data_IF_734065041268
#
_entry.id   IF_734065041268
#
_cell.length_a   1.000
_cell.length_b   1.000
_cell.length_c   1.000
_cell.angle_alpha   90.00
_cell.angle_beta   90.00
_cell.angle_gamma   90.00
#
_symmetry.space_group_name_H-M   'P 1'
#
loop_
_entity.id
_entity.type
_entity.pdbx_description
1 polymer ?
#
# COMPACT_ATOMS: atom_id res chain seq x y z
N UNK A 1 -23.71 13.11 9.06
CA UNK A 1 -22.36 13.28 9.36
C UNK A 1 -21.56 12.08 9.52
N UNK A 2 -22.19 11.61 10.64
CA UNK A 2 -21.85 10.40 11.17
C UNK A 2 -21.31 9.33 10.94
N UNK A 3 -22.16 8.81 9.74
CA UNK A 3 -22.27 7.43 8.68
C UNK A 3 -20.93 7.47 7.84
N UNK A 4 -20.21 8.73 7.61
CA UNK A 4 -18.92 8.96 6.77
C UNK A 4 -17.99 9.08 8.06
N UNK A 5 -18.05 9.19 8.94
CA UNK A 5 -16.94 9.70 10.25
C UNK A 5 -15.90 7.97 10.24
N UNK A 6 -16.91 7.50 10.52
CA UNK A 6 -16.68 6.01 10.65
C UNK A 6 -15.47 5.08 9.50
N UNK A 7 -15.62 5.23 8.25
CA UNK A 7 -15.00 5.32 7.07
C UNK A 7 -13.91 6.22 6.76
N UNK A 8 -14.20 7.57 6.89
CA UNK A 8 -12.72 8.34 7.08
C UNK A 8 -11.93 7.89 7.78
N UNK A 9 -12.27 7.74 9.11
CA UNK A 9 -11.23 7.03 10.63
C UNK A 9 -10.60 6.36 9.64
N UNK A 10 -11.14 4.86 9.04
CA UNK A 10 -10.81 3.72 8.96
C UNK A 10 -9.44 4.38 7.83
N UNK A 11 -9.74 5.04 6.86
CA UNK A 11 -9.15 5.60 5.61
C UNK A 11 -7.81 6.29 6.21
N UNK A 12 -7.77 7.27 6.77
CA UNK A 12 -6.88 7.67 7.99
C UNK A 12 -5.55 6.75 8.50
N UNK A 13 -6.17 5.92 9.92
CA UNK A 13 -5.83 4.78 10.21
C UNK A 13 -4.79 4.11 9.34
N UNK A 14 -6.13 3.20 7.86
CA UNK A 14 -4.94 2.96 7.04
C UNK A 14 -4.01 3.24 6.50
N UNK A 15 -3.80 4.47 5.60
CA UNK A 15 -2.71 5.06 5.78
C UNK A 15 -1.49 5.18 6.64
N UNK A 16 -2.23 6.02 8.09
CA UNK A 16 -1.01 6.20 9.22
C UNK A 16 -0.38 4.83 9.03
N UNK A 17 -1.22 3.69 9.58
CA UNK A 17 -0.30 2.62 9.88
C UNK A 17 0.24 1.64 8.83
N UNK A 18 -0.17 1.62 7.19
CA UNK A 18 0.53 1.02 6.12
C UNK A 18 1.80 1.75 6.11
N UNK A 19 1.84 3.43 6.28
CA UNK A 19 3.08 3.92 5.97
C UNK A 19 4.21 4.09 7.02
N UNK A 20 3.53 3.89 8.06
CA UNK A 20 4.17 3.63 9.83
C UNK A 20 4.54 2.26 9.48
N UNK A 21 4.18 1.56 9.27
CA UNK A 21 4.74 0.07 9.28
C UNK A 21 5.97 -0.08 8.12
N UNK A 22 6.00 0.17 6.41
CA UNK A 22 6.80 0.00 5.77
C UNK A 22 7.98 1.28 6.26
N UNK A 23 8.09 2.32 6.86
CA UNK A 23 8.86 3.03 7.67
C UNK A 23 9.42 2.58 8.82
N UNK A 24 8.95 2.00 9.45
CA UNK A 24 9.31 1.08 10.43
C UNK A 24 10.10 -0.47 9.84
N UNK A 25 10.01 -0.75 9.05
CA UNK A 25 10.78 -1.81 8.55
C UNK A 25 11.64 -1.50 7.50
N UNK A 26 11.47 -0.26 6.70
CA UNK A 26 12.75 0.42 6.17
C UNK A 26 14.02 0.44 7.09
N UNK A 27 13.62 1.18 8.66
CA UNK A 27 14.61 1.56 9.75
C UNK A 27 14.99 0.16 9.91
N UNK A 28 14.41 -0.96 10.52
CA UNK A 28 14.85 -2.30 10.52
C UNK A 28 15.91 -2.86 9.85
N UNK A 29 15.12 -2.85 8.31
CA UNK A 29 16.34 -3.25 6.90
C UNK A 29 17.46 -2.61 7.19
N UNK A 30 17.67 -1.35 7.41
CA UNK A 30 18.96 -0.44 7.37
C UNK A 30 19.63 -0.90 9.04
N UNK A 31 19.19 -0.98 9.78
CA UNK A 31 19.71 -1.80 11.30
C UNK A 31 20.57 -2.86 11.13
N UNK A 32 19.86 -3.96 10.21
CA UNK A 32 20.61 -5.18 10.29
C UNK A 32 20.99 -5.15 8.96
N UNK A 33 21.67 -4.64 8.76
CA UNK A 33 22.67 -4.50 7.07
C UNK A 33 22.16 -5.55 6.47
N UNK A 34 21.07 -6.19 6.07
CA UNK A 34 20.51 -7.39 5.56
C UNK A 34 20.56 -7.12 3.83
N UNK A 35 21.04 -7.98 3.26
CA UNK A 35 21.42 -7.71 1.86
C UNK A 35 19.70 -7.92 1.15
N UNK A 36 19.12 -6.97 1.01
CA UNK A 36 17.56 -6.94 0.47
C UNK A 36 18.06 -7.53 -1.15
N UNK A 37 17.37 -8.23 -1.16
CA UNK A 37 17.33 -9.27 -2.20
C UNK A 37 16.02 -8.13 -3.34
N UNK A 38 16.44 -7.76 -4.53
CA UNK A 38 15.24 -6.80 -4.57
C UNK A 38 14.41 -7.94 -5.38
N UNK A 39 14.39 -8.97 -5.82
CA UNK A 39 13.40 -10.03 -6.47
C UNK A 39 12.31 -10.01 -6.07
N UNK A 40 12.31 -10.49 -4.73
CA UNK A 40 10.87 -10.33 -3.47
C UNK A 40 10.15 -9.23 -3.62
N UNK A 41 10.67 -8.04 -3.98
CA UNK A 41 10.36 -6.83 -3.88
C UNK A 41 9.24 -6.56 -5.18
N UNK A 42 10.15 -7.03 -6.37
CA UNK A 42 10.02 -6.99 -7.65
C UNK A 42 8.32 -7.44 -7.68
N UNK A 43 8.38 -8.93 -7.03
CA UNK A 43 7.10 -9.61 -7.37
C UNK A 43 6.13 -8.79 -6.25
N UNK A 44 5.96 -8.37 -5.06
CA UNK A 44 5.34 -7.45 -4.33
C UNK A 44 5.27 -6.16 -5.18
N UNK A 45 5.86 -5.56 -5.86
CA UNK A 45 5.05 -4.36 -6.50
C UNK A 45 4.19 -4.99 -7.59
N UNK A 46 4.84 -5.56 -8.22
CA UNK A 46 3.34 -6.14 -9.52
C UNK A 46 2.09 -6.73 -9.02
N UNK A 47 2.43 -7.74 -7.76
CA UNK A 47 0.98 -8.03 -7.34
C UNK A 47 -0.04 -7.00 -6.72
N UNK A 48 0.88 -6.04 -5.89
CA UNK A 48 0.08 -5.31 -5.24
C UNK A 48 -0.44 -4.22 -5.94
N UNK A 49 0.26 -3.88 -7.09
CA UNK A 49 -0.29 -3.12 -7.95
C UNK A 49 -1.64 -3.87 -9.15
N UNK A 50 -1.09 -5.12 -9.44
CA UNK A 50 -2.29 -6.00 -9.67
C UNK A 50 -4.04 -5.64 -9.75
N UNK A 51 -3.57 -5.87 -7.88
CA UNK A 51 -4.47 -5.85 -7.12
C UNK A 51 -5.01 -4.62 -6.87
N UNK A 52 -4.71 -3.53 -6.44
CA UNK A 52 -4.74 -2.21 -6.59
C UNK A 52 -5.58 -1.84 -8.01
N UNK A 53 -5.11 -2.23 -8.86
CA UNK A 53 -5.59 -2.33 -10.04
C UNK A 53 -7.28 -2.54 -10.96
N UNK A 54 -6.67 -4.16 -10.09
CA UNK A 54 -8.58 -5.08 -9.90
C UNK A 54 -9.42 -3.97 -9.41
N UNK A 55 -8.62 -4.09 -7.98
CA UNK A 55 -9.84 -3.23 -7.44
C UNK A 55 -10.14 -1.69 -7.91
N UNK A 56 -9.34 -1.14 -8.05
CA UNK A 56 -9.90 0.88 -8.90
C UNK A 56 -10.98 0.26 -9.61
N UNK A 57 -10.51 -0.41 -10.86
CA UNK A 57 -11.24 -0.95 -11.88
C UNK A 57 -12.86 -1.43 -11.34
N UNK A 58 -12.91 -1.97 -10.37
CA UNK A 58 -14.12 -2.92 -9.59
C UNK A 58 -14.86 -1.87 -9.01
N UNK A 59 -14.38 -1.03 -8.18
CA UNK A 59 -15.00 0.38 -7.25
C UNK A 59 -15.40 1.28 -8.86
N UNK A 60 -14.78 1.30 -10.22
CA UNK A 60 -15.15 2.61 -11.17
C UNK A 60 -16.76 2.21 -11.43
N UNK A 61 -16.67 0.52 -11.87
CA UNK A 61 -18.27 0.14 -12.33
C UNK A 61 -19.26 0.93 -11.58
N UNK A 62 -19.24 0.98 -10.34
CA UNK A 62 -20.09 1.76 -9.42
C UNK A 62 -20.83 0.14 -8.88
N UNK A 63 -20.51 -0.46 -8.64
CA UNK A 63 -20.51 -1.50 -7.79
C UNK A 63 -21.38 -1.62 -6.33
N UNK A 64 -20.27 -0.17 -6.05
CA UNK A 64 -20.17 -0.18 -4.68
C UNK A 64 -20.39 1.61 -4.47
N UNK A 65 -21.86 1.42 -3.08
CA UNK A 65 -22.13 3.05 -3.21
C UNK A 65 -22.02 3.17 -1.69
N UNK A 66 -21.48 4.47 -0.96
CA UNK A 66 -22.13 4.98 -0.05
C UNK A 66 -20.99 4.71 0.74
N UNK A 67 -21.07 4.75 2.20
CA UNK A 67 -19.92 4.25 3.23
C UNK A 67 -18.81 3.20 2.85
N UNK A 68 -19.12 1.87 2.51
CA UNK A 68 -18.60 0.85 2.14
C UNK A 68 -17.53 0.85 0.83
N UNK A 69 -18.19 2.05 0.25
CA UNK A 69 -16.69 2.41 -0.91
C UNK A 69 -15.81 2.91 -0.42
N UNK A 70 -15.89 3.63 0.44
CA UNK A 70 -14.63 4.11 1.47
C UNK A 70 -13.59 3.43 2.34
N UNK A 71 -14.11 2.35 2.92
CA UNK A 71 -13.85 1.26 3.18
C UNK A 71 -13.23 0.02 2.35
N UNK A 72 -13.48 0.09 1.11
CA UNK A 72 -13.28 -0.61 0.07
C UNK A 72 -12.08 0.15 -0.31
N UNK A 73 -12.31 1.26 -0.57
CA UNK A 73 -11.20 2.46 -1.26
C UNK A 73 -9.82 2.43 -0.52
N UNK A 74 -9.86 2.62 1.18
CA UNK A 74 -8.70 2.49 2.38
C UNK A 74 -7.99 1.05 1.71
N UNK A 75 -8.25 -0.35 1.28
CA UNK A 75 -7.50 -1.24 1.11
C UNK A 75 -6.68 -0.98 -0.32
N UNK A 76 -7.62 -0.08 -1.62
CA UNK A 76 -6.75 0.22 -2.58
C UNK A 76 -5.86 1.19 -2.12
N UNK A 77 -5.69 2.08 -1.31
CA UNK A 77 -4.75 3.04 -0.69
C UNK A 77 -3.85 2.18 -0.31
N UNK A 78 -3.99 1.45 0.76
CA UNK A 78 -2.99 0.50 1.75
C UNK A 78 -2.08 -0.41 0.46
N UNK A 79 -2.45 -0.72 -0.81
CA UNK A 79 -2.16 -1.45 -2.09
C UNK A 79 -0.93 -0.70 -2.76
N UNK A 80 -1.54 0.54 -2.94
CA UNK A 80 -0.53 1.50 -4.01
C UNK A 80 0.57 1.96 -2.99
N UNK A 81 -0.13 2.32 -1.60
CA UNK A 81 1.43 2.49 -0.13
C UNK A 81 2.35 1.68 -0.77
N UNK A 82 1.84 0.64 -0.26
CA UNK A 82 2.97 -0.73 -0.04
C UNK A 82 3.77 -1.30 -1.53
N UNK A 83 3.12 -0.97 -2.77
CA UNK A 83 4.00 -1.15 -4.26
C UNK A 83 4.94 0.36 -4.13
N UNK A 84 4.42 1.06 -3.74
CA UNK A 84 5.20 2.58 -3.80
C UNK A 84 6.44 2.29 -3.25
N UNK A 85 6.29 1.85 -1.73
CA UNK A 85 7.71 1.32 -1.17
C UNK A 85 8.61 -0.12 -1.49
N UNK A 86 7.41 -1.28 -1.63
CA UNK A 86 7.75 -2.26 -2.88
C UNK A 86 9.11 -1.71 -3.29
N UNK A 87 8.52 -0.93 -4.46
CA UNK A 87 9.64 -0.40 -5.86
C UNK A 87 10.41 0.31 -5.62
N UNK A 88 10.73 1.07 -4.41
CA UNK A 88 11.33 2.20 -3.78
C UNK A 88 12.61 1.04 -3.55
N UNK A 89 12.55 -0.43 -2.80
CA UNK A 89 13.60 -1.18 -1.95
C UNK A 89 14.21 -1.48 -3.09
N UNK A 90 12.97 -1.84 -4.40
CA UNK A 90 13.73 -2.60 -5.55
C UNK A 90 14.78 -1.87 -6.37
N UNK A 91 14.66 -0.21 -6.79
CA UNK A 91 14.97 0.64 -7.43
C UNK A 91 16.22 1.35 -6.67
N UNK A 92 16.08 1.50 -5.25
CA UNK A 92 17.01 1.80 -4.63
C UNK A 92 18.20 0.87 -4.57
N UNK A 93 18.12 -0.30 -4.68
CA UNK A 93 18.92 -1.30 -4.68
C UNK A 93 20.06 -0.86 -6.36
N UNK A 94 19.37 -0.82 -7.06
CA UNK A 94 19.60 -0.33 -8.77
C UNK A 94 20.58 0.70 -8.61
N UNK A 95 20.41 1.63 -7.83
CA UNK A 95 21.08 2.50 -7.76
C UNK A 95 22.47 2.74 -7.34
N UNK A 96 22.60 1.54 -5.79
CA UNK A 96 23.63 1.95 -5.09
C UNK A 96 24.77 0.61 -5.36
N UNK A 97 24.05 -0.52 -6.32
CA UNK A 97 25.06 -1.82 -6.42
C UNK A 97 25.85 -1.00 -8.33
#
# INVERSE_FOLDING_TARGET
MEEWRIPLTILIVVIISTSGFWLLFYKWLIRNREKIHGRPFEYLFFLLLFFAGYWTTWISSGAFKGPQFVTRFSLVVACIISSLFAGYFHYIKEMHS
#
